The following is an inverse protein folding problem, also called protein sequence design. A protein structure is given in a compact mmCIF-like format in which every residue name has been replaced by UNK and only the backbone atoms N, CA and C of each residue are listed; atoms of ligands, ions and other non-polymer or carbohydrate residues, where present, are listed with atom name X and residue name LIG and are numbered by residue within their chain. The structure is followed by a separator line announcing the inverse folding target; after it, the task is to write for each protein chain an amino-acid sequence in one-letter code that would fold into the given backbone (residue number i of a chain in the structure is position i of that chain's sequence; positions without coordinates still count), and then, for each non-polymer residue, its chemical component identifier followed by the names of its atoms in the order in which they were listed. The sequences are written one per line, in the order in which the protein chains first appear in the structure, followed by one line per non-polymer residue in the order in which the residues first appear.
data_IF_703443322106
#
_entry.id   IF_703443322106
#
_cell.length_a   1.000
_cell.length_b   1.000
_cell.length_c   1.000
_cell.angle_alpha   90.00
_cell.angle_beta   90.00
_cell.angle_gamma   90.00
#
_symmetry.space_group_name_H-M   'P 1'
#
loop_
_entity.id
_entity.type
_entity.pdbx_description
1 polymer ?
#
# COMPACT_ATOMS: atom_id res chain seq x y z
N UNK A 1 14.73 -14.23 4.71
CA UNK A 1 13.72 -15.13 4.13
C UNK A 1 12.77 -14.72 3.51
N UNK A 2 11.97 -15.15 2.67
CA UNK A 2 10.82 -14.96 2.84
C UNK A 2 9.25 -15.50 3.42
N UNK A 3 8.58 -15.25 4.34
CA UNK A 3 8.17 -15.88 4.74
C UNK A 3 7.10 -16.70 3.74
N UNK A 4 6.92 -18.11 4.07
CA UNK A 4 5.40 -18.92 3.57
C UNK A 4 4.56 -18.32 2.67
N UNK A 5 3.99 -16.93 4.36
CA UNK A 5 2.86 -16.05 4.24
C UNK A 5 3.53 -14.98 2.94
N UNK A 6 4.07 -14.58 2.88
CA UNK A 6 4.37 -13.63 1.85
C UNK A 6 4.56 -13.86 0.29
N UNK A 7 4.85 -15.29 0.05
CA UNK A 7 4.71 -16.12 -0.91
C UNK A 7 3.36 -16.23 -1.55
N UNK A 8 2.41 -17.47 0.00
CA UNK A 8 1.57 -17.41 -0.64
C UNK A 8 0.05 -16.00 -0.75
N UNK A 9 0.95 -15.08 -0.16
CA UNK A 9 0.23 -13.60 -0.65
C UNK A 9 0.10 -13.31 -1.38
N UNK A 10 1.82 -13.53 -2.52
CA UNK A 10 1.75 -12.86 -4.04
C UNK A 10 0.72 -13.52 -4.78
N UNK A 11 -0.19 -14.65 -4.28
CA UNK A 11 -1.06 -15.24 -5.34
C UNK A 11 -2.36 -14.63 -5.07
N UNK A 12 -2.85 -14.01 -4.13
CA UNK A 12 -4.15 -13.38 -3.92
C UNK A 12 -4.10 -11.64 -3.79
N UNK A 13 -5.63 -11.83 -3.81
CA UNK A 13 -5.89 -9.80 -3.98
C UNK A 13 -5.25 -9.38 -3.39
N UNK A 14 -5.04 -9.69 -2.00
CA UNK A 14 -4.60 -8.80 -0.86
C UNK A 14 -2.94 -8.16 -0.76
N UNK A 15 -2.11 -8.46 -1.89
CA UNK A 15 -0.99 -8.12 -1.75
C UNK A 15 -0.94 -6.66 -2.21
N UNK A 16 -0.50 -6.06 -1.22
CA UNK A 16 -0.33 -4.88 -1.34
C UNK A 16 1.43 -4.33 -1.66
N UNK A 17 1.68 -3.42 -2.95
CA UNK A 17 2.24 -2.55 -3.12
C UNK A 17 3.02 -1.11 -2.70
N UNK A 18 3.93 -1.08 -1.44
CA UNK A 18 4.36 0.33 -1.62
C UNK A 18 4.37 1.00 -2.85
N UNK A 19 4.01 1.75 -2.78
CA UNK A 19 3.29 2.88 -3.89
C UNK A 19 3.34 4.65 -3.65
N UNK A 20 4.46 5.31 -4.19
CA UNK A 20 3.67 7.03 -4.17
C UNK A 20 2.90 7.21 -4.77
N UNK A 21 2.14 6.41 -5.69
CA UNK A 21 1.49 6.78 -6.64
C UNK A 21 -0.13 6.95 -5.95
N UNK A 22 -0.44 6.53 -4.65
CA UNK A 22 -1.26 6.85 -3.47
C UNK A 22 -0.92 7.60 -1.97
N UNK A 23 -2.01 7.99 -1.67
CA UNK A 23 -1.41 9.37 0.19
C UNK A 23 -1.40 8.06 0.76
N UNK A 24 -2.14 7.02 0.89
CA UNK A 24 -2.22 5.91 1.81
C UNK A 24 -0.38 5.24 1.48
N UNK A 25 -0.28 4.88 0.18
CA UNK A 25 0.80 4.59 -0.20
C UNK A 25 0.99 3.25 -0.23
N UNK A 26 -0.10 2.89 -0.54
CA UNK A 26 -0.61 1.20 -0.87
C UNK A 26 -1.46 1.26 -2.04
N UNK A 27 -0.87 0.34 -3.39
CA UNK A 27 -1.84 -0.16 -4.34
C UNK A 27 -1.76 -1.30 -4.46
N UNK A 28 -2.86 -2.13 -4.68
CA UNK A 28 -2.94 -3.65 -4.74
C UNK A 28 -2.50 -4.16 -6.36
N UNK A 29 -1.86 -4.99 -5.86
CA UNK A 29 -1.53 -6.43 -7.18
C UNK A 29 -2.44 -7.24 -8.21
N UNK A 30 -2.57 -7.00 -8.87
CA UNK A 30 -3.14 -7.97 -9.74
C UNK A 30 -2.64 -9.87 -9.61
N UNK A 31 -3.00 -10.76 -8.83
CA UNK A 31 -2.62 -12.17 -8.73
C UNK A 31 -2.71 -13.16 -9.50
N UNK A 32 -1.66 -13.64 -10.10
CA UNK A 32 -1.21 -14.41 -10.59
C UNK A 32 0.24 -13.88 -11.47
N UNK A 33 0.76 -12.94 -11.37
CA UNK A 33 1.76 -12.12 -11.81
C UNK A 33 2.85 -12.08 -11.67
N UNK A 34 3.61 -13.82 -11.19
CA UNK A 34 4.98 -13.77 -10.74
C UNK A 34 5.07 -13.19 -9.12
N UNK A 35 6.11 -13.59 -8.93
CA UNK A 35 6.87 -13.29 -7.44
C UNK A 35 6.81 -11.59 -7.80
N UNK A 36 6.10 -10.91 -6.63
CA UNK A 36 6.11 -9.83 -6.94
C UNK A 36 8.24 -9.82 -6.04
N UNK A 37 9.09 -8.42 -6.35
CA UNK A 37 10.20 -9.08 -5.68
C UNK A 37 9.84 -7.99 -4.44
N UNK A 38 10.51 -8.87 -2.98
CA UNK A 38 9.97 -8.68 -1.96
C UNK A 38 10.51 -7.41 -1.35
N UNK A 39 11.57 -6.63 -2.45
CA UNK A 39 12.07 -5.19 -1.94
C UNK A 39 10.43 -4.34 -2.18
N UNK A 40 9.27 -4.58 -2.89
CA UNK A 40 8.09 -3.73 -3.02
C UNK A 40 7.15 -3.83 -2.58
N UNK A 41 7.14 -4.81 -1.77
CA UNK A 41 6.25 -5.97 -0.33
C UNK A 41 6.08 -4.40 0.57
N UNK A 42 5.41 -4.16 1.71
CA UNK A 42 5.68 -3.44 2.50
C UNK A 42 5.78 -3.98 3.70
N UNK A 43 7.74 -3.51 3.51
CA UNK A 43 8.31 -4.03 4.77
C UNK A 43 7.79 -3.45 5.95
N UNK A 44 7.08 -2.07 6.49
CA UNK A 44 6.99 -1.58 7.62
C UNK A 44 5.42 -1.99 7.76
N UNK A 45 5.41 -2.20 8.64
CA UNK A 45 3.89 -2.30 9.38
C UNK A 45 3.04 -1.01 9.61
N UNK A 46 3.89 -0.22 9.73
CA UNK A 46 3.29 1.04 9.66
C UNK A 46 2.89 2.01 7.91
N UNK A 47 1.57 2.27 8.27
CA UNK A 47 1.04 3.28 6.93
C UNK A 47 2.08 4.20 6.58
N UNK A 48 1.76 4.95 5.32
CA UNK A 48 2.36 5.72 4.70
C UNK A 48 2.12 7.06 5.50
N UNK A 49 1.02 7.57 6.04
CA UNK A 49 0.98 8.53 6.61
C UNK A 49 1.18 9.04 7.97
N UNK A 50 1.32 7.46 8.59
CA UNK A 50 2.14 7.44 10.18
C UNK A 50 3.40 7.54 9.94
N UNK A 51 4.39 7.31 8.78
CA UNK A 51 5.69 7.09 8.46
C UNK A 51 5.80 8.74 8.41
N UNK A 52 4.72 9.31 7.37
CA UNK A 52 4.97 10.80 7.02
C UNK A 52 4.96 11.76 8.93
N UNK A 53 4.11 11.32 9.21
CA UNK A 53 3.78 11.74 11.12
C UNK A 53 4.83 11.38 11.78
N UNK A 54 5.49 10.61 11.66
CA UNK A 54 7.04 10.44 12.19
C UNK A 54 8.20 10.73 11.87
N UNK A 55 8.26 11.01 10.12
CA UNK A 55 9.50 11.60 10.05
C UNK A 55 9.66 13.43 10.13
N UNK A 56 8.21 14.14 10.38
CA UNK A 56 7.55 15.29 10.65
C UNK A 56 8.40 15.41 12.29
N UNK A 57 7.60 14.43 13.10
CA UNK A 57 7.44 14.82 14.32
C UNK A 57 8.99 14.35 15.21
N UNK A 58 9.10 13.14 14.84
CA UNK A 58 10.71 12.72 15.63
C UNK A 58 12.21 12.83 14.89
N UNK A 59 12.04 13.47 12.95
CA UNK A 59 13.10 13.54 12.77
C UNK A 59 13.04 15.15 12.08
N UNK A 60 12.17 15.85 12.30
CA UNK A 60 11.98 17.18 12.22
C UNK A 60 12.22 17.40 10.58
N UNK A 61 11.67 16.14 10.11
CA UNK A 61 12.03 16.83 8.95
C UNK A 61 10.30 17.29 7.90
N UNK A 62 10.33 18.61 7.78
CA UNK A 62 8.83 19.17 7.20
C UNK A 62 7.72 18.98 6.07
N UNK A 63 9.25 18.12 5.25
CA UNK A 63 8.85 17.62 3.89
C UNK A 63 9.49 16.43 3.84
N UNK A 64 8.61 15.44 2.88
CA UNK A 64 9.15 14.24 2.42
C UNK A 64 9.21 14.26 1.20
N UNK A 65 10.16 14.15 0.91
CA UNK A 65 10.07 14.16 -1.25
C UNK A 65 9.63 12.51 -1.28
N UNK A 66 8.68 12.61 -2.21
CA UNK A 66 7.95 11.02 -2.80
C UNK A 66 8.18 11.33 -4.32
N UNK A 67 8.31 10.51 -5.32
CA UNK A 67 8.27 9.99 -6.72
C UNK A 67 7.33 9.19 -7.77
N UNK A 68 6.34 9.98 -8.14
CA UNK A 68 5.66 9.02 -8.87
C UNK A 68 5.67 9.52 -10.24
N UNK A 69 5.91 8.73 -11.16
CA UNK A 69 6.10 8.98 -12.88
C UNK A 69 4.67 8.88 -13.20
N UNK A 70 3.89 8.37 -13.39
CA UNK A 70 2.74 8.32 -13.65
C UNK A 70 1.97 9.91 -13.19
N UNK A 71 2.40 10.58 -11.84
CA UNK A 71 1.20 11.34 -11.77
C UNK A 71 2.08 12.95 -11.23
N UNK A 72 3.05 13.20 -12.17
CA UNK A 72 3.63 14.20 -12.32
C UNK A 72 5.39 14.47 -11.42
N UNK A 73 5.78 13.17 -11.22
CA UNK A 73 6.91 13.06 -10.79
C UNK A 73 7.16 13.07 -9.48
N UNK A 74 8.10 14.19 -9.17
CA UNK A 74 8.04 14.71 -7.28
C UNK A 74 7.24 15.56 -7.16
N UNK A 75 6.79 14.88 -5.65
CA UNK A 75 5.96 15.68 -4.58
C UNK A 75 6.36 15.57 -3.12
N UNK A 76 5.79 16.48 -2.73
CA UNK A 76 6.38 16.66 -1.23
C UNK A 76 5.35 16.57 -0.18
N UNK A 77 5.22 15.72 0.38
CA UNK A 77 3.85 15.01 1.02
C UNK A 77 4.59 15.62 2.78
N UNK A 78 3.11 15.91 3.57
CA UNK A 78 3.61 16.56 4.47
C UNK A 78 1.71 16.27 5.27
N UNK A 79 2.29 16.12 6.77
CA UNK A 79 1.13 16.00 7.53
C UNK A 79 0.36 17.57 7.92
N UNK A 80 -0.93 17.41 7.69
CA UNK A 80 -1.55 18.99 8.13
C UNK A 80 -1.43 18.86 9.34
N UNK A 81 -2.34 17.77 9.72
CA UNK A 81 -3.36 17.65 11.14
C UNK A 81 -2.88 15.76 11.68
N UNK A 82 -3.15 15.84 13.19
CA UNK A 82 -2.79 14.96 13.77
C UNK A 82 -3.97 14.77 14.71
N UNK A 83 -4.56 13.86 14.84
CA UNK A 83 -5.81 13.32 15.82
C UNK A 83 -5.15 12.33 16.69
N UNK A 84 -5.05 12.07 18.08
CA UNK A 84 -4.34 10.32 18.31
C UNK A 84 -5.30 10.33 19.39
N UNK A 85 -6.15 9.35 20.07
CA UNK A 85 -6.93 8.99 20.72
C UNK A 85 -6.01 7.50 21.49
N UNK A 86 -6.85 6.82 22.22
CA UNK A 86 -6.47 5.60 22.96
C UNK A 86 -6.55 4.35 22.05
N UNK A 87 -7.32 4.52 21.89
CA UNK A 87 -8.22 3.30 20.35
C UNK A 87 -8.28 3.91 18.70
N UNK A 88 -8.05 4.89 18.59
CA UNK A 88 -7.95 5.72 17.50
C UNK A 88 -7.07 6.63 17.00
N UNK A 89 -6.98 6.79 15.70
CA UNK A 89 -6.01 7.82 15.10
C UNK A 89 -6.63 8.20 13.97
N UNK A 90 -6.60 9.42 13.80
CA UNK A 90 -6.64 10.12 12.33
C UNK A 90 -5.75 11.42 12.37
N UNK A 91 -5.24 11.18 10.94
CA UNK A 91 -4.15 11.70 9.72
C UNK A 91 -4.67 12.91 8.94
N UNK A 92 -4.73 14.27 8.95
CA UNK A 92 -4.21 14.54 7.32
C UNK A 92 -3.38 14.66 6.71
N UNK A 93 -3.11 14.00 5.69
CA UNK A 93 -1.97 14.49 5.16
C UNK A 93 -2.39 15.22 4.01
N UNK A 94 -1.28 15.94 3.44
CA UNK A 94 -1.09 17.26 2.23
C UNK A 94 0.38 16.27 1.07
N UNK A 95 0.00 16.61 -0.13
CA UNK A 95 0.98 16.66 -1.64
C UNK A 95 1.20 17.73 -1.90
N UNK A 96 2.15 18.05 -1.91
CA UNK A 96 2.79 19.41 -3.06
C UNK A 96 3.54 18.94 -4.35
N UNK A 97 3.15 18.99 -5.54
CA UNK A 97 3.62 18.61 -6.74
C UNK A 97 4.13 19.31 -7.02
N UNK A 98 5.80 19.47 -7.04
CA UNK A 98 6.67 20.27 -7.75
C UNK A 98 6.95 20.51 -9.07
N UNK A 99 6.99 19.40 -9.42
CA UNK A 99 6.91 19.47 -11.30
C UNK A 99 5.81 20.07 -11.72
N UNK A 100 4.69 19.39 -11.52
CA UNK A 100 3.50 20.20 -12.30
C UNK A 100 3.69 22.10 -11.45
N UNK A 101 3.89 22.54 -10.69
CA UNK A 101 4.28 23.65 -10.86
C UNK A 101 5.66 23.96 -11.66
N UNK A 102 6.94 23.47 -11.62
CA UNK A 102 7.46 23.98 -12.51
C UNK A 102 7.21 24.04 -14.35
N UNK A 103 6.30 22.57 -15.13
CA UNK A 103 5.49 22.56 -15.77
C UNK A 103 4.40 24.24 -16.28
N UNK A 104 3.60 24.60 -15.05
CA UNK A 104 2.60 25.24 -15.10
C UNK A 104 3.32 26.94 -15.19
N UNK A 105 4.44 26.77 -14.41
CA UNK A 105 5.81 28.10 -14.67
C UNK A 105 6.04 28.16 -15.85
N UNK A 106 7.04 27.18 -16.11
CA UNK A 106 6.87 27.18 -17.80
C UNK A 106 6.49 27.93 -18.70
N UNK A 107 5.09 27.37 -18.74
CA UNK A 107 4.01 27.25 -19.83
C UNK A 107 3.83 29.38 -19.70
N UNK A 108 3.66 29.43 -18.38
CA UNK A 108 3.41 31.26 -18.16
C UNK A 108 4.71 32.14 -18.85
N UNK A 109 5.83 31.15 -18.73
CA UNK A 109 7.13 32.41 -18.96
C UNK A 109 6.73 32.10 -20.66
N UNK A 110 6.42 31.52 -21.48
CA UNK A 110 6.52 30.83 -22.18
C UNK A 110 5.40 32.05 -22.75
N UNK A 111 4.08 32.26 -22.59
CA UNK A 111 3.14 33.03 -22.94
C UNK A 111 3.86 34.48 -22.45
N UNK A 112 4.26 34.87 -21.06
CA UNK A 112 5.12 36.02 -20.58
C UNK A 112 5.90 36.82 -21.92
N UNK A 113 6.49 35.85 -22.00
CA UNK A 113 7.51 36.31 -23.25
C UNK A 113 7.06 37.09 -24.23
N UNK A 114 5.65 37.26 -24.19
CA UNK A 114 4.76 38.64 -25.44
C UNK A 114 4.66 39.28 -24.55
N UNK A 115 4.63 39.77 -23.24
CA UNK A 115 3.92 40.94 -22.79
C UNK A 115 4.92 40.96 -20.93
N UNK A 116 5.87 42.42 -21.20
CA UNK A 116 6.56 42.03 -20.17
C UNK A 116 6.04 42.45 -18.76
N UNK A 117 6.85 42.44 -17.45
CA UNK A 117 6.88 42.88 -16.39
C UNK A 117 5.54 42.93 -15.43
N UNK A 118 5.56 41.23 -14.61
CA UNK A 118 4.97 40.77 -13.82
C UNK A 118 5.38 39.39 -12.53
N UNK A 119 6.34 39.15 -12.99
CA UNK A 119 7.34 38.13 -12.23
C UNK A 119 6.45 37.89 -11.04
N UNK A 120 6.50 38.59 -9.97
CA UNK A 120 6.66 38.66 -8.77
C UNK A 120 4.79 37.89 -8.57
N UNK A 121 4.26 38.82 -8.86
CA UNK A 121 3.17 38.56 -8.35
C UNK A 121 2.30 37.27 -9.31
N UNK A 122 2.57 36.71 -10.55
CA UNK A 122 2.58 35.74 -11.06
C UNK A 122 2.94 34.14 -10.28
N UNK A 123 4.32 34.33 -9.65
CA UNK A 123 4.65 33.23 -9.17
C UNK A 123 3.24 32.94 -7.97
N UNK A 124 3.04 33.83 -6.91
CA UNK A 124 2.34 33.31 -5.79
C UNK A 124 1.17 33.04 -6.52
N UNK A 125 0.25 33.19 -7.39
CA UNK A 125 -0.49 32.75 -8.43
C UNK A 125 -0.58 31.54 -9.06
N UNK A 126 0.62 31.02 -9.73
CA UNK A 126 0.83 29.86 -9.71
C UNK A 126 0.75 28.64 -8.06
N UNK A 127 1.56 29.54 -7.12
CA UNK A 127 1.38 28.65 -5.79
C UNK A 127 -0.12 28.36 -5.12
N UNK A 128 -0.97 28.93 -5.87
CA UNK A 128 -2.52 28.93 -5.38
C UNK A 128 -3.21 28.45 -6.44
N UNK A 129 -2.73 27.60 -7.36
CA UNK A 129 -3.08 26.16 -7.95
C UNK A 129 -3.54 25.45 -7.49
N UNK A 130 -5.27 25.47 -7.66
CA UNK A 130 -5.58 24.04 -6.33
C UNK A 130 -5.18 22.53 -7.29
N UNK A 131 -4.64 22.82 -8.78
CA UNK A 131 -4.42 21.63 -9.25
C UNK A 131 -2.96 20.88 -8.73
N UNK A 132 -2.59 21.17 -8.25
CA UNK A 132 -1.12 21.52 -7.48
C UNK A 132 -1.06 20.01 -6.14
N UNK A 133 -1.89 20.52 -5.57
CA UNK A 133 -2.48 19.90 -4.29
C UNK A 133 -3.45 18.36 -3.92
N UNK A 134 -2.55 17.80 -3.56
CA UNK A 134 -3.95 16.78 -3.36
C UNK A 134 -3.78 16.55 -1.47
N UNK A 135 -5.03 15.84 -0.90
CA UNK A 135 -5.04 15.65 0.63
C UNK A 135 -5.80 14.32 0.67
N UNK A 136 -5.01 13.74 1.85
CA UNK A 136 -5.80 12.23 1.93
C UNK A 136 -5.88 12.29 3.45
N UNK A 137 -6.85 11.72 4.04
CA UNK A 137 -7.31 11.27 5.30
C UNK A 137 -7.18 10.44 5.58
N UNK A 138 -6.38 9.89 6.58
CA UNK A 138 -6.63 8.69 7.07
C UNK A 138 -6.54 8.04 8.78
N UNK A 139 -7.41 7.21 9.13
CA UNK A 139 -7.53 7.00 9.90
C UNK A 139 -7.64 5.34 10.20
N UNK A 140 -7.47 4.75 11.94
CA UNK A 140 -7.51 3.69 12.00
C UNK A 140 -8.24 3.90 13.76
N UNK A 141 -9.28 2.86 13.75
CA UNK A 141 -9.69 2.21 15.14
C UNK A 141 -9.89 1.11 15.05
N UNK A 142 -9.29 0.68 16.75
CA UNK A 142 -9.38 -0.43 17.09
C UNK A 142 -10.66 -0.36 17.98
N UNK A 143 -11.40 -1.88 17.63
CA UNK A 143 -12.48 -2.50 18.45
C UNK A 143 -12.23 -3.22 19.46
N UNK A 144 -12.03 -2.53 21.04
CA UNK A 144 -11.27 -4.16 21.57
C UNK A 144 -10.04 -4.65 21.07
N UNK A 145 -9.52 -5.51 21.56
CA UNK A 145 -8.29 -6.24 21.13
C UNK A 145 -7.92 -6.76 19.61
N UNK A 146 -9.04 -7.49 19.26
CA UNK A 146 -9.24 -8.60 18.40
C UNK A 146 -10.16 -7.98 17.12
N UNK A 147 -10.55 -6.82 16.58
CA UNK A 147 -10.96 -5.96 15.51
C UNK A 147 -10.33 -4.02 15.05
N UNK A 148 -9.41 -4.41 14.30
CA UNK A 148 -9.43 -3.07 14.23
C UNK A 148 -10.27 -2.76 12.36
N UNK A 149 -10.62 -1.40 11.98
CA UNK A 149 -10.68 -0.94 11.18
C UNK A 149 -10.03 0.23 10.66
N UNK A 150 -9.47 0.31 9.75
CA UNK A 150 -8.59 1.43 8.85
C UNK A 150 -9.43 1.56 7.59
N UNK A 151 -9.65 3.25 7.75
CA UNK A 151 -9.90 4.23 6.52
C UNK A 151 -9.14 4.87 5.99
N UNK A 152 -9.18 5.07 4.61
CA UNK A 152 -8.42 6.10 3.93
C UNK A 152 -9.22 6.83 3.08
N UNK A 153 -9.02 7.92 3.03
CA UNK A 153 -9.81 8.67 1.80
C UNK A 153 -8.93 10.29 0.90
N UNK A 154 -9.07 9.83 -0.58
CA UNK A 154 -7.53 10.58 -0.82
C UNK A 154 -8.80 11.47 -2.33
N UNK A 155 -8.03 12.98 -1.99
CA UNK A 155 -8.57 13.79 -3.16
C UNK A 155 -7.98 14.52 -3.64
N UNK A 156 -7.59 14.08 -4.74
CA UNK A 156 -6.78 15.23 -5.86
C UNK A 156 -7.23 16.32 -6.62
N UNK A 157 -7.02 16.91 -6.50
CA UNK A 157 -7.62 17.97 -7.75
C UNK A 157 -7.85 17.76 -8.82
N UNK A 158 -6.46 16.28 -9.52
CA UNK A 158 -6.47 16.25 -11.02
C UNK A 158 -7.43 15.04 -11.26
N UNK A 159 -8.17 14.50 -10.36
CA UNK A 159 -8.89 13.56 -10.17
C UNK A 159 -10.33 13.65 -10.40
N UNK A 160 -10.90 14.01 -10.84
CA UNK A 160 -12.84 13.93 -10.48
C UNK A 160 -13.28 13.36 -9.48
N UNK A 161 -12.61 11.89 -9.14
CA UNK A 161 -12.91 11.22 -8.46
C UNK A 161 -12.40 11.17 -6.79
N UNK A 162 -13.46 11.04 -5.56
CA UNK A 162 -13.08 11.15 -4.73
C UNK A 162 -12.35 9.48 -4.26
N UNK A 163 -11.25 9.26 -4.12
CA UNK A 163 -11.25 7.92 -3.50
C UNK A 163 -11.04 7.33 -2.29
N UNK A 164 -11.51 6.25 -1.85
CA UNK A 164 -11.99 5.65 -0.63
C UNK A 164 -11.80 4.45 -0.39
N UNK A 165 -10.84 3.70 0.69
CA UNK A 165 -10.72 2.38 0.98
C UNK A 165 -11.03 2.42 2.52
N UNK A 166 -11.40 0.97 2.77
CA UNK A 166 -11.80 0.58 4.26
C UNK A 166 -11.05 -0.82 4.10
N UNK A 167 -10.48 -0.95 5.66
CA UNK A 167 -10.19 -2.16 5.40
C UNK A 167 -10.88 -2.68 7.08
N UNK A 168 -11.23 -3.73 7.52
CA UNK A 168 -11.55 -4.40 8.87
C UNK A 168 -10.89 -5.55 8.66
N UNK A 169 -10.38 -5.82 10.12
CA UNK A 169 -9.65 -6.65 10.53
C UNK A 169 -10.32 -7.36 11.63
N UNK A 170 -10.58 -8.96 11.93
CA UNK A 170 -11.24 -9.18 12.87
C UNK A 170 -10.10 -10.52 12.96
N UNK A 171 -9.76 -10.84 14.61
CA UNK A 171 -8.75 -11.84 14.89
C UNK A 171 -9.86 -12.95 15.62
N UNK A 172 -10.19 -13.80 14.88
CA UNK A 172 -10.94 -15.50 15.14
C UNK A 172 -10.07 -15.80 16.37
N UNK A 173 -9.93 -17.26 16.82
CA UNK A 173 -9.16 -18.02 17.83
C UNK A 173 -8.00 -19.09 16.47
N UNK A 174 -8.25 -19.33 15.99
CA UNK A 174 -7.96 -20.28 15.03
C UNK A 174 -7.80 -19.36 13.52
N UNK A 175 -8.70 -18.49 13.57
CA UNK A 175 -8.49 -17.70 12.02
C UNK A 175 -8.15 -16.17 12.02
N UNK A 176 -8.20 -15.22 10.89
CA UNK A 176 -8.01 -13.97 10.71
C UNK A 176 -8.63 -13.50 9.35
N UNK A 177 -9.97 -13.01 9.91
CA UNK A 177 -10.74 -12.07 8.98
C UNK A 177 -10.46 -10.81 8.37
N UNK A 178 -10.43 -10.49 7.12
CA UNK A 178 -10.32 -9.27 6.91
C UNK A 178 -11.40 -9.20 5.47
N UNK A 179 -11.96 -7.86 5.68
CA UNK A 179 -12.79 -7.38 4.82
C UNK A 179 -12.57 -5.80 4.24
N UNK A 180 -11.90 -5.80 2.75
CA UNK A 180 -11.23 -4.58 1.94
C UNK A 180 -12.77 -3.98 0.90
N UNK A 181 -12.96 -3.51 1.22
CA UNK A 181 -13.72 -2.33 0.29
C UNK A 181 -13.09 -0.84 -0.24
N UNK A 182 -12.87 -0.93 -1.53
CA UNK A 182 -12.54 0.34 -2.24
C UNK A 182 -12.78 0.93 -3.45
N UNK A 183 -13.43 2.33 -3.25
CA UNK A 183 -13.79 2.68 -3.95
C UNK A 183 -13.00 3.89 -5.21
N UNK A 184 -13.33 3.67 -6.28
CA UNK A 184 -11.39 3.85 -6.82
C UNK A 184 -10.07 3.38 -7.15
N UNK A 185 -10.28 1.96 -6.71
CA UNK A 185 -9.55 0.97 -6.39
C UNK A 185 -8.20 1.23 -6.99
N UNK A 186 -6.81 1.58 -6.97
CA UNK A 186 -5.87 1.56 -7.81
C UNK A 186 -5.05 -0.09 -7.95
N UNK A 187 -4.58 -0.41 -9.28
CA UNK A 187 -4.37 -1.77 -8.96
C UNK A 187 -3.05 -1.44 -10.29
N UNK A 188 -1.61 -2.64 -9.79
CA UNK A 188 -0.98 -2.36 -10.55
C UNK A 188 -0.50 -4.05 -11.48
N UNK A 189 -0.53 -3.78 -12.51
CA UNK A 189 -0.06 -4.83 -13.29
C UNK A 189 1.73 -4.96 -13.13
N UNK A 190 2.25 -5.86 -13.17
CA UNK A 190 4.16 -6.36 -13.19
C UNK A 190 4.64 -5.55 -14.30
N UNK A 191 3.41 -5.35 -15.37
CA UNK A 191 4.05 -4.84 -16.11
C UNK A 191 4.17 -3.52 -16.79
N UNK A 192 3.63 -2.69 -15.60
CA UNK A 192 3.61 -1.35 -15.26
C UNK A 192 2.38 -0.43 -15.51
N UNK A 193 1.35 -1.10 -16.62
CA UNK A 193 0.49 -0.67 -16.56
C UNK A 193 -0.51 -0.68 -15.27
N UNK A 194 -1.22 0.43 -15.14
CA UNK A 194 -2.11 0.87 -13.83
C UNK A 194 -3.48 1.49 -14.09
N UNK A 195 -4.47 0.28 -13.59
CA UNK A 195 -6.02 0.03 -13.76
C UNK A 195 -6.84 0.63 -12.12
N UNK A 196 -7.77 1.17 -12.83
CA UNK A 196 -8.50 2.26 -11.75
C UNK A 196 -10.33 1.40 -11.53
N UNK A 197 -10.27 0.48 -10.72
CA UNK A 197 -11.97 -0.41 -10.56
C UNK A 197 -12.69 0.33 -9.39
N UNK A 198 -13.58 0.96 -10.26
CA UNK A 198 -15.05 2.11 -9.71
C UNK A 198 -14.92 1.52 -8.22
N UNK A 199 -15.41 -0.01 -8.53
CA UNK A 199 -15.78 -0.01 -6.98
C UNK A 199 -14.94 -1.76 -6.62
N UNK A 200 -14.51 -1.93 -6.13
CA UNK A 200 -14.09 -3.72 -5.56
C UNK A 200 -13.93 -3.40 -3.88
N UNK A 201 -14.91 -4.90 -3.71
CA UNK A 201 -14.84 -5.83 -2.11
C UNK A 201 -14.23 -6.91 -1.90
N UNK A 202 -13.80 -7.48 -1.28
CA UNK A 202 -12.77 -8.59 -1.42
C UNK A 202 -12.99 -8.91 0.43
N UNK A 203 -13.20 -10.16 0.63
CA UNK A 203 -13.88 -10.79 1.98
C UNK A 203 -12.13 -12.06 1.94
N UNK A 204 -11.31 -12.07 2.99
CA UNK A 204 -10.57 -13.31 3.33
C UNK A 204 -10.21 -13.68 4.58
N UNK A 205 -10.26 -15.01 4.31
CA UNK A 205 -10.07 -15.88 5.54
C UNK A 205 -8.66 -16.09 5.84
N UNK A 206 -8.39 -16.17 6.60
CA UNK A 206 -6.81 -17.45 6.53
C UNK A 206 -6.42 -18.01 8.24
N UNK A 207 -5.89 -19.30 7.65
CA UNK A 207 -5.85 -20.00 9.33
C UNK A 207 -4.62 -19.54 9.46
N UNK A 208 -4.67 -19.07 10.83
CA UNK A 208 -3.58 -18.98 12.19
C UNK A 208 -2.47 -20.09 11.64
N UNK A 209 -1.17 -19.80 12.56
CA UNK A 209 -0.17 -20.76 12.48
C UNK A 209 -0.86 -22.08 13.20
N UNK A 210 -1.06 -23.15 12.74
CA UNK A 210 -1.02 -24.65 13.14
C UNK A 210 0.14 -25.07 13.52
N UNK A 211 -0.09 -25.87 14.66
CA UNK A 211 1.78 -27.20 15.03
C UNK A 211 1.62 -27.95 14.02
N UNK A 212 1.01 -28.17 13.08
CA UNK A 212 0.75 -29.13 12.19
C UNK A 212 1.76 -28.49 10.72
N UNK A 213 1.57 -27.06 10.36
CA UNK A 213 2.59 -26.14 9.31
C UNK A 213 1.13 -25.83 8.22
N UNK A 214 0.06 -26.45 8.69
CA UNK A 214 -0.92 -26.46 7.39
C UNK A 214 -1.44 -25.08 8.13
N UNK A 215 -1.49 -24.33 6.80
CA UNK A 215 -2.10 -22.78 6.41
C UNK A 215 -2.97 -23.32 5.40
N UNK A 216 -4.02 -22.38 5.08
CA UNK A 216 -5.41 -22.57 4.14
C UNK A 216 -5.55 -20.79 4.28
N UNK A 217 -5.94 -19.86 2.97
CA UNK A 217 -6.52 -19.10 2.78
C UNK A 217 -7.52 -19.03 1.95
N UNK A 218 -8.73 -18.14 2.16
CA UNK A 218 -9.79 -18.31 1.28
C UNK A 218 -10.40 -17.03 0.98
N UNK A 219 -10.42 -16.68 -0.43
CA UNK A 219 -10.65 -15.03 -1.04
C UNK A 219 -11.60 -15.37 -1.61
N UNK A 220 -12.94 -14.26 -1.32
CA UNK A 220 -13.82 -13.42 -2.34
C UNK A 220 -13.80 -12.04 -2.58
N UNK A 221 -13.92 -12.14 -3.76
CA UNK A 221 -13.32 -10.39 -4.28
C UNK A 221 -14.82 -10.33 -4.98
N UNK A 222 -15.37 -9.11 -5.20
CA UNK A 222 -16.18 -8.69 -6.41
C UNK A 222 -15.79 -7.34 -6.54
N UNK A 223 -16.28 -7.05 -8.20
CA UNK A 223 -15.82 -6.14 -8.62
C UNK A 223 -16.94 -5.52 -9.59
N UNK A 224 -17.47 -3.85 -9.31
CA UNK A 224 -18.28 -3.53 -9.67
C UNK A 224 -18.07 -2.60 -10.73
N UNK A 225 -18.56 -2.33 -11.94
CA UNK A 225 -18.46 -0.96 -12.85
C UNK A 225 -16.86 -1.75 -14.04
N UNK A 226 -16.98 -0.51 -14.99
CA UNK A 226 -16.33 -0.54 -16.33
C UNK A 226 -14.39 -0.18 -15.49
N UNK A 227 -13.15 -0.96 -15.68
CA UNK A 227 -11.96 -0.29 -15.35
C UNK A 227 -11.57 0.53 -15.99
N UNK A 228 -10.74 1.16 -15.81
CA UNK A 228 -10.38 2.36 -16.43
C UNK A 228 -8.73 2.48 -16.38
N UNK A 229 -8.43 2.43 -17.53
CA UNK A 229 -6.54 2.41 -17.37
C UNK A 229 -5.84 3.81 -16.65
N UNK A 230 -4.99 3.92 -15.82
CA UNK A 230 -4.89 5.45 -15.71
C UNK A 230 -3.63 6.12 -16.41
N UNK A 231 -3.02 5.18 -17.13
CA UNK A 231 -1.64 6.19 -18.35
C UNK A 231 -2.07 5.79 -19.63
N UNK A 232 -3.81 6.48 -20.30
CA UNK A 232 -4.56 6.09 -21.41
C UNK A 232 -3.56 5.59 -22.37
N UNK A 233 -2.71 4.16 -22.36
CA UNK A 233 -2.18 3.74 -23.52
C UNK A 233 -3.55 3.09 -24.35
N UNK A 234 -4.11 3.59 -25.14
CA UNK A 234 -5.12 3.08 -25.82
C UNK A 234 -4.77 1.64 -26.57
N UNK A 235 -5.65 0.94 -26.30
CA UNK A 235 -5.58 -0.77 -26.71
C UNK A 235 -5.72 -1.93 -25.89
N UNK A 236 -5.26 -1.49 -24.41
CA UNK A 236 -4.82 -2.25 -23.38
C UNK A 236 -5.77 -3.43 -22.98
N UNK A 237 -5.71 -4.96 -23.49
CA UNK A 237 -6.59 -5.64 -22.94
C UNK A 237 -6.86 -5.53 -20.99
N UNK A 238 -7.90 -5.53 -21.09
CA UNK A 238 -8.43 -5.41 -19.78
C UNK A 238 -7.90 -6.97 -19.01
N UNK A 239 -7.72 -6.96 -17.95
CA UNK A 239 -7.00 -8.10 -17.08
C UNK A 239 -8.52 -8.65 -16.27
N UNK A 240 -8.40 -10.36 -16.74
CA UNK A 240 -9.82 -10.30 -16.67
C UNK A 240 -10.00 -10.38 -14.65
N UNK A 241 -9.06 -10.15 -14.14
CA UNK A 241 -9.10 -9.87 -12.71
C UNK A 241 -9.65 -8.46 -12.25
N UNK A 242 -9.54 -7.72 -12.82
CA UNK A 242 -10.47 -6.19 -12.61
C UNK A 242 -11.09 -5.93 -13.53
N UNK A 243 -11.58 -6.59 -14.29
CA UNK A 243 -13.17 -6.96 -14.93
C UNK A 243 -13.84 -7.04 -14.04
N UNK A 244 -15.21 -6.34 -14.28
CA UNK A 244 -16.64 -7.07 -13.30
C UNK A 244 -17.23 -7.93 -13.17
N UNK A 245 -16.81 -8.47 -11.80
CA UNK A 245 -18.02 -9.78 -11.58
C UNK A 245 -17.11 -10.75 -10.07
N UNK A 246 -17.54 -11.59 -9.95
CA UNK A 246 -17.31 -12.45 -8.38
C UNK A 246 -16.41 -13.35 -8.81
N UNK A 247 -15.02 -12.96 -7.74
CA UNK A 247 -13.99 -14.21 -8.29
C UNK A 247 -14.27 -15.24 -6.77
N UNK A 248 -13.82 -15.93 -6.90
CA UNK A 248 -13.18 -16.76 -5.39
C UNK A 248 -11.85 -17.31 -6.01
N UNK A 249 -11.18 -17.62 -4.63
CA UNK A 249 -9.73 -18.21 -4.71
C UNK A 249 -9.64 -18.77 -3.29
N UNK A 250 -8.73 -20.01 -3.54
CA UNK A 250 -8.27 -20.88 -2.80
C UNK A 250 -6.98 -21.00 -2.78
N UNK A 251 -6.19 -21.35 -1.31
CA UNK A 251 -4.88 -21.73 -1.10
C UNK A 251 -4.77 -22.51 -0.18
N UNK A 252 -3.62 -23.81 -0.23
CA UNK A 252 -3.53 -24.06 0.40
C UNK A 252 -2.07 -24.34 0.95
N UNK A 253 -0.71 -23.96 1.60
CA UNK A 253 0.34 -23.99 2.15
C UNK A 253 0.62 -25.09 3.26
N UNK A 254 1.72 -25.67 3.32
CA UNK A 254 2.10 -26.68 3.98
C UNK A 254 3.75 -26.31 3.97
N UNK A 255 3.92 -25.98 5.56
CA UNK A 255 5.25 -25.40 6.08
C UNK A 255 6.04 -26.82 6.94
N UNK A 256 7.13 -27.09 6.62
CA UNK A 256 7.96 -28.25 7.51
C UNK A 256 9.20 -27.11 7.80
N UNK A 257 9.32 -27.70 8.96
CA UNK A 257 10.73 -27.18 9.40
C UNK A 257 11.57 -28.31 9.95
N UNK A 258 12.89 -28.05 9.28
CA UNK A 258 13.76 -28.99 9.12
C UNK A 258 14.76 -28.64 9.96
N UNK A 259 15.07 -29.23 11.01
CA UNK A 259 16.72 -28.20 12.19
C UNK A 259 17.64 -28.92 11.62
N UNK A 260 18.75 -28.40 10.46
CA UNK A 260 19.90 -29.19 10.22
C UNK A 260 20.74 -30.17 11.08
N UNK A 261 21.33 -29.27 11.94
CA UNK A 261 21.94 -29.82 13.37
C UNK A 261 21.92 -29.33 14.69
N UNK A 262 21.39 -29.52 15.57
CA UNK A 262 21.93 -29.59 17.24
C UNK A 262 21.07 -30.21 17.85
N UNK A 263 20.76 -31.56 18.55
CA UNK A 263 20.40 -31.74 19.43
C UNK A 263 20.47 -30.77 21.61
N UNK A 264 19.48 -29.93 21.16
CA UNK A 264 19.39 -28.92 22.95
C UNK A 264 20.00 -29.39 24.07
N UNK A 265 20.19 -31.02 24.34
CA UNK A 265 20.60 -31.57 24.63
C UNK A 265 22.29 -30.80 25.61
N UNK A 266 22.90 -30.60 24.58
CA UNK A 266 24.47 -30.69 24.64
C UNK A 266 24.72 -29.14 25.12
N UNK A 267 23.70 -28.17 24.93
CA UNK A 267 24.35 -26.38 25.20
C UNK A 267 23.62 -25.90 26.78
N UNK A 268 23.94 -26.70 27.62
CA UNK A 268 23.91 -26.65 29.00
C UNK A 268 25.21 -25.65 29.04
N UNK A 269 25.89 -25.23 28.70
CA UNK A 269 26.93 -24.80 28.53
C UNK A 269 27.99 -23.67 28.25
N UNK A 270 27.72 -23.00 27.08
CA UNK A 270 28.42 -22.53 26.31
C UNK A 270 27.80 -20.87 26.21
N UNK A 271 28.20 -19.24 26.53
CA UNK A 271 28.01 -18.55 26.39
C UNK A 271 26.90 -18.21 25.58
N UNK A 272 26.03 -17.26 25.54
CA UNK A 272 25.06 -16.50 24.91
C UNK A 272 25.44 -15.54 23.82
N UNK A 273 25.54 -16.10 22.34
CA UNK A 273 26.00 -15.75 21.46
C UNK A 273 25.57 -14.17 21.07
N UNK A 274 26.09 -13.49 20.13
CA UNK A 274 25.44 -12.44 19.92
C UNK A 274 24.73 -12.12 18.67
N UNK A 275 24.58 -13.31 17.92
CA UNK A 275 23.40 -13.03 17.12
C UNK A 275 22.31 -14.06 17.10
N UNK A 276 21.17 -13.82 17.31
CA UNK A 276 19.79 -15.03 17.86
C UNK A 276 19.81 -15.67 16.11
N UNK A 277 20.20 -15.27 15.53
CA UNK A 277 19.88 -15.95 13.68
C UNK A 277 20.87 -17.34 13.87
N UNK A 278 22.45 -16.91 14.57
CA UNK A 278 23.03 -18.49 13.84
C UNK A 278 22.88 -19.69 15.22
N UNK A 279 21.96 -19.49 16.27
CA UNK A 279 21.61 -19.96 16.95
C UNK A 279 20.37 -20.94 16.99
N UNK A 280 19.91 -20.72 15.88
CA UNK A 280 18.50 -21.66 15.20
C UNK A 280 19.33 -22.26 13.71
N UNK A 281 19.78 -22.59 12.62
CA UNK A 281 19.81 -22.98 11.86
C UNK A 281 18.46 -24.10 11.29
N UNK A 282 17.38 -23.88 10.80
CA UNK A 282 16.35 -24.41 10.39
C UNK A 282 16.74 -23.83 9.11
N UNK A 283 16.11 -25.21 7.89
CA UNK A 283 15.33 -25.09 7.22
C UNK A 283 14.07 -25.46 6.84
N UNK A 284 13.60 -24.54 6.19
CA UNK A 284 12.05 -24.13 6.18
C UNK A 284 11.44 -24.62 4.46
N UNK A 285 10.71 -25.68 4.76
CA UNK A 285 11.03 -26.28 2.90
C UNK A 285 8.91 -25.81 2.81
N UNK A 286 8.78 -25.59 1.54
CA UNK A 286 7.31 -24.60 1.67
C UNK A 286 7.03 -25.06 0.47
N UNK A 287 5.33 -25.60 0.21
CA UNK A 287 4.88 -26.28 -1.12
C UNK A 287 3.41 -25.19 -0.97
N UNK A 288 3.01 -24.34 -1.73
CA UNK A 288 1.54 -23.59 -1.97
C UNK A 288 0.91 -24.51 -3.43
N UNK A 289 -0.11 -24.81 -2.91
CA UNK A 289 -1.13 -25.45 -4.18
C UNK A 289 -2.39 -24.36 -4.08
#
# INVERSE_FOLDING_TARGET
MGTTRGAMGAHFWDMELASPTTMDGLVGTLPGEGAVPLTLTQSSKLSRPRQVMFMHRFLNLPLLPSYSPGQGGLALDRTLASLQGLNWWATLTGQFRIQKLLSVRKEKISENIQHSAGSKRSLFRCLLDQSLYAYGLSSRILFGERTSLIACSELSSNDKDCRARAVLHHKLQQHDVSIETSWHGRFVQTQGSSWNAPLSTSINFESRESDSGLRYRLGIRHNSGLPQECDNKDGAEIPWVVSPGLCAKAAVSIEKHARIWKDQSSLKKRRKPYNLFLSQPHVTVSAII
#
